data_IF_266630943488
#
_entry.id   IF_266630943488
#
_cell.length_a   1.000
_cell.length_b   1.000
_cell.length_c   1.000
_cell.angle_alpha   90.00
_cell.angle_beta   90.00
_cell.angle_gamma   90.00
#
_symmetry.space_group_name_H-M   'P 1'
#
loop_
_entity.id
_entity.type
_entity.pdbx_description
1 polymer ?
#
# COMPACT_ATOMS: atom_id res chain seq x y z
N UNK A 1 -10.10 -3.60 -12.40
CA UNK A 1 -8.11 -4.13 -11.99
C UNK A 1 -8.05 -5.17 -11.53
N UNK A 2 -7.29 -6.09 -11.62
CA UNK A 2 -6.99 -7.40 -10.89
C UNK A 2 -6.53 -7.08 -9.48
N UNK A 3 -5.93 -7.35 -8.40
CA UNK A 3 -5.74 -7.13 -7.59
C UNK A 3 -4.34 -7.33 -7.40
N UNK A 4 -3.65 -8.09 -8.21
CA UNK A 4 -2.88 -8.45 -8.58
C UNK A 4 -1.87 -7.55 -9.30
N UNK A 5 -2.54 -6.43 -10.13
CA UNK A 5 -2.37 -5.60 -11.08
C UNK A 5 -1.99 -4.60 -10.22
N UNK A 6 -3.12 -4.20 -9.77
CA UNK A 6 -3.01 -3.02 -8.70
C UNK A 6 -1.49 -3.55 -7.94
N UNK A 7 -1.28 -4.45 -6.65
CA UNK A 7 0.08 -4.33 -6.42
C UNK A 7 1.27 -4.14 -7.55
N UNK A 8 1.24 -4.87 -8.77
CA UNK A 8 2.35 -4.66 -9.20
C UNK A 8 2.74 -3.45 -9.54
N UNK A 9 1.55 -2.48 -10.06
CA UNK A 9 1.91 -1.17 -10.56
C UNK A 9 1.92 -0.38 -9.07
N UNK A 10 1.80 -0.34 -8.00
CA UNK A 10 2.09 0.03 -7.07
C UNK A 10 3.40 -0.15 -6.71
N UNK A 11 4.00 -1.74 -7.06
CA UNK A 11 5.74 -1.83 -6.26
C UNK A 11 6.58 -1.20 -7.84
N UNK A 12 5.89 -0.86 -8.81
CA UNK A 12 6.61 -0.15 -9.73
C UNK A 12 6.62 1.28 -9.61
N UNK A 13 5.76 1.76 -9.15
CA UNK A 13 5.43 3.24 -8.72
C UNK A 13 6.92 3.71 -7.37
N UNK A 14 6.63 2.75 -6.60
CA UNK A 14 7.32 2.78 -5.57
C UNK A 14 9.22 2.74 -5.44
N UNK A 15 9.52 1.53 -6.67
CA UNK A 15 10.88 1.63 -6.64
C UNK A 15 11.01 2.76 -7.72
N UNK A 16 10.25 3.44 -8.38
CA UNK A 16 10.74 4.75 -9.17
C UNK A 16 10.39 6.31 -8.35
N UNK A 17 10.34 5.82 -6.86
CA UNK A 17 10.12 6.99 -6.52
C UNK A 17 9.45 7.73 -6.32
N UNK A 18 8.46 7.42 -7.14
CA UNK A 18 6.81 7.97 -6.83
C UNK A 18 6.11 8.08 -5.93
N UNK A 19 5.36 9.02 -5.17
CA UNK A 19 4.26 9.27 -4.74
C UNK A 19 3.08 8.42 -4.87
N UNK A 20 2.79 7.38 -4.21
CA UNK A 20 1.20 6.34 -4.57
C UNK A 20 -0.11 7.08 -3.98
N UNK A 21 -0.83 7.35 -4.62
CA UNK A 21 -2.29 7.91 -3.83
C UNK A 21 -3.34 6.41 -4.34
N UNK A 22 -4.32 6.98 -3.40
CA UNK A 22 -5.19 5.28 -3.37
C UNK A 22 -6.31 5.62 -4.37
N UNK A 23 -6.52 7.03 -4.84
CA UNK A 23 -7.82 7.45 -5.61
C UNK A 23 -7.05 7.55 -7.20
N UNK A 24 -5.66 6.89 -7.11
CA UNK A 24 -5.98 6.74 -8.77
C UNK A 24 -5.71 5.30 -8.91
N UNK A 25 -5.90 4.06 -7.98
CA UNK A 25 -6.74 2.91 -8.23
C UNK A 25 -8.23 2.77 -7.55
N UNK A 26 -8.95 3.56 -7.30
CA UNK A 26 -10.38 4.14 -7.54
C UNK A 26 -10.77 3.00 -5.80
N UNK A 27 -9.38 3.01 -4.90
CA UNK A 27 -9.92 2.79 -3.31
C UNK A 27 -9.74 3.69 -2.40
N UNK A 28 -10.80 3.62 -1.33
CA UNK A 28 -10.97 4.34 -0.25
C UNK A 28 -10.27 4.02 0.55
N UNK A 29 -9.82 4.77 1.55
CA UNK A 29 -8.94 4.91 2.41
C UNK A 29 -8.78 3.69 3.14
N UNK A 30 -9.93 2.80 4.01
CA UNK A 30 -9.70 1.66 4.34
C UNK A 30 -9.45 0.21 3.26
N UNK A 31 -9.76 0.52 2.15
CA UNK A 31 -9.33 -0.39 1.15
C UNK A 31 -8.14 0.04 0.88
N UNK A 32 -7.47 1.05 1.22
CA UNK A 32 -6.29 1.38 0.88
C UNK A 32 -4.89 1.19 1.92
N UNK A 33 -5.57 1.10 3.06
CA UNK A 33 -4.86 0.66 4.35
C UNK A 33 -4.99 -0.78 4.70
N UNK A 34 -5.71 -1.99 4.11
CA UNK A 34 -5.84 -2.77 4.18
C UNK A 34 -4.83 -3.66 3.03
N UNK A 35 -5.29 -3.08 1.35
CA UNK A 35 -3.59 -3.21 0.50
C UNK A 35 -2.70 -3.36 1.20
N UNK A 36 -2.04 -1.73 1.28
CA UNK A 36 -1.04 -1.78 2.17
C UNK A 36 -0.45 -2.45 3.29
N UNK A 37 -1.26 -2.56 4.10
CA UNK A 37 -0.99 -4.11 5.43
C UNK A 37 -0.63 -5.04 4.84
N UNK A 38 -1.64 -5.61 4.05
CA UNK A 38 -1.30 -7.06 2.73
C UNK A 38 -0.15 -7.24 2.34
N UNK A 39 0.10 -5.75 1.55
CA UNK A 39 1.48 -6.01 1.07
C UNK A 39 2.62 -5.60 1.57
N UNK A 40 2.60 -5.16 2.86
CA UNK A 40 3.95 -5.31 4.00
C UNK A 40 3.78 -6.83 4.91
N UNK A 41 2.50 -7.06 5.65
CA UNK A 41 3.18 -8.24 5.72
C UNK A 41 3.23 -9.50 4.94
N UNK A 42 2.93 -9.58 3.55
CA UNK A 42 3.66 -10.50 2.92
C UNK A 42 4.88 -10.56 2.20
N UNK A 43 5.43 -9.12 2.95
CA UNK A 43 6.90 -8.73 2.90
C UNK A 43 7.26 -8.41 1.15
N UNK A 44 6.35 -7.35 0.20
CA UNK A 44 6.85 -7.28 -0.93
C UNK A 44 7.15 -5.50 -0.60
N UNK A 45 6.78 -4.56 0.67
CA UNK A 45 7.09 -3.33 0.76
C UNK A 45 7.85 -3.07 2.30
N UNK A 46 8.26 -2.08 2.87
CA UNK A 46 9.07 -1.77 4.07
C UNK A 46 8.78 -0.69 3.78
N UNK A 47 8.98 0.20 5.30
CA UNK A 47 9.00 1.19 6.03
C UNK A 47 7.52 2.05 5.40
N UNK A 48 6.59 1.67 5.95
CA UNK A 48 5.28 1.94 5.84
C UNK A 48 4.67 2.49 7.22
N UNK A 49 3.51 3.51 7.31
CA UNK A 49 2.94 3.72 8.23
C UNK A 49 1.77 3.73 8.37
N UNK A 50 0.84 3.31 8.53
CA UNK A 50 -1.04 3.23 8.61
C UNK A 50 -1.10 4.14 10.19
N UNK A 51 -1.78 5.22 10.43
CA UNK A 51 -2.12 6.00 11.31
C UNK A 51 -3.80 5.32 11.31
N UNK A 52 -3.78 4.86 12.29
CA UNK A 52 -5.39 4.46 12.53
C UNK A 52 -5.99 5.88 13.51
N UNK A 53 -7.59 5.63 13.41
CA UNK A 53 -8.04 6.01 14.40
C UNK A 53 -8.63 5.23 15.42
N UNK A 54 -7.94 5.91 17.00
CA UNK A 54 -8.09 4.86 18.40
C UNK A 54 -9.11 4.61 18.60
N UNK A 55 -9.44 3.68 19.72
CA UNK A 55 -10.85 3.31 20.26
C UNK A 55 -11.79 4.06 20.40
N UNK A 56 -11.12 5.58 19.77
CA UNK A 56 -12.74 6.77 20.11
C UNK A 56 -13.56 6.56 19.67
N UNK A 57 -15.08 6.16 19.73
CA UNK A 57 -16.38 5.77 19.34
C UNK A 57 -16.55 7.06 18.68
N UNK A 58 -15.95 8.33 18.66
CA UNK A 58 -16.65 9.32 17.72
C UNK A 58 -16.40 9.55 16.51
N UNK A 59 -15.42 8.19 15.76
CA UNK A 59 -15.40 8.17 14.18
C UNK A 59 -16.41 7.04 14.21
N UNK A 60 -17.64 6.93 13.96
CA UNK A 60 -18.12 5.99 13.54
C UNK A 60 -18.62 5.50 12.42
N UNK A 61 -17.99 5.46 11.72
CA UNK A 61 -17.28 5.09 10.25
C UNK A 61 -16.18 5.22 9.71
N UNK A 62 -14.85 5.68 10.07
CA UNK A 62 -13.35 5.87 9.86
C UNK A 62 -12.27 4.91 10.62
N UNK A 63 -11.88 3.88 10.31
CA UNK A 63 -10.95 3.72 10.46
C UNK A 63 -9.66 3.89 10.67
N UNK A 64 -9.23 4.33 9.41
CA UNK A 64 -8.11 4.99 9.30
C UNK A 64 -7.77 6.13 8.86
N UNK A 65 -6.97 6.98 9.67
CA UNK A 65 -6.67 8.61 9.53
C UNK A 65 -6.01 9.00 7.87
N UNK A 66 -4.84 8.00 8.16
CA UNK A 66 -3.73 8.53 6.94
C UNK A 66 -2.78 6.89 6.56
N UNK A 67 -2.48 7.38 5.32
CA UNK A 67 -1.12 6.09 5.19
C UNK A 67 -0.13 7.07 4.76
N UNK A 68 1.06 6.84 5.38
CA UNK A 68 2.16 7.28 4.74
C UNK A 68 3.35 6.35 3.91
N UNK A 69 3.61 6.58 2.82
CA UNK A 69 4.19 5.34 2.12
C UNK A 69 5.80 6.56 1.50
N UNK A 70 5.55 7.76 2.20
CA UNK A 70 7.11 8.85 1.87
C UNK A 70 8.46 7.97 2.35
N UNK A 71 8.86 6.47 3.05
CA UNK A 71 9.79 6.26 3.06
C UNK A 71 9.52 4.43 2.61
N UNK A 72 8.49 4.29 2.06
CA UNK A 72 8.27 3.10 1.52
C UNK A 72 9.43 2.70 0.53
N UNK A 73 9.83 1.37 0.41
CA UNK A 73 10.99 0.74 -0.11
C UNK A 73 10.64 -0.65 -0.13
N UNK A 74 10.50 -1.39 -1.62
CA UNK A 74 10.80 -2.45 -1.68
C UNK A 74 11.22 -3.27 -0.55
N UNK A 75 10.96 -4.74 -0.88
CA UNK A 75 11.71 -5.60 -0.20
C UNK A 75 12.65 -6.41 -1.04
N UNK A 76 13.71 -7.35 -0.95
CA UNK A 76 14.65 -7.72 -1.84
C UNK A 76 13.36 -9.20 -2.39
N UNK A 77 11.98 -9.49 -1.56
CA UNK A 77 11.34 -10.34 -2.18
C UNK A 77 10.02 -9.86 -3.11
N UNK A 78 9.42 -8.33 -2.39
CA UNK A 78 8.96 -7.19 -3.92
C UNK A 78 9.30 -7.22 -5.31
N UNK A 79 10.95 -6.83 -4.79
CA UNK A 79 12.04 -6.78 -6.24
C UNK A 79 11.96 -7.78 -6.91
N UNK A 80 11.86 -9.39 -6.66
CA UNK A 80 12.02 -10.36 -7.27
C UNK A 80 10.61 -10.83 -7.60
N UNK A 81 9.29 -10.28 -6.69
CA UNK A 81 8.28 -10.43 -7.61
C UNK A 81 7.72 -9.71 -8.62
N UNK A 82 7.84 -8.85 -8.51
CA UNK A 82 8.44 -7.47 -9.50
C UNK A 82 8.92 -7.94 -10.98
N UNK A 83 9.82 -8.40 -10.73
CA UNK A 83 11.30 -8.52 -12.38
C UNK A 83 10.26 -10.02 -12.86
N UNK A 84 9.83 -11.02 -12.02
CA UNK A 84 9.18 -12.07 -12.37
C UNK A 84 7.62 -11.80 -13.30
N UNK A 85 6.80 -10.94 -12.88
CA UNK A 85 5.83 -10.99 -13.24
C UNK A 85 5.70 -9.54 -14.25
N UNK A 86 6.77 -8.88 -14.92
CA UNK A 86 6.75 -7.75 -16.19
C UNK A 86 7.94 -8.11 -16.64
N UNK A 87 8.10 -9.71 -16.85
CA UNK A 87 9.10 -10.08 -17.82
C UNK A 87 7.81 -11.07 -18.64
#
# INVERSE_FOLDING_TARGET
MEKKEIILNILNEIKNGNIVVHTDYDLNLDMWADLIEYMHDRTYIADVTIYWFGDDDTYYDERVHSVDLSKARLTTFGEKFLSEEMN
#
